data_IF_033786867922
#
_entry.id   IF_033786867922
#
_cell.length_a   1.000
_cell.length_b   1.000
_cell.length_c   1.000
_cell.angle_alpha   90.00
_cell.angle_beta   90.00
_cell.angle_gamma   90.00
#
_symmetry.space_group_name_H-M   'P 1'
#
loop_
_entity.id
_entity.type
_entity.pdbx_description
1 polymer ?
#
# COMPACT_ATOMS: atom_id res chain seq x y z
N UNK A 1 -19.60 -19.02 -38.45
CA UNK A 1 -19.01 -19.77 -39.80
C UNK A 1 -18.43 -20.55 -38.81
N UNK A 2 -18.41 -22.50 -38.87
CA UNK A 2 -18.34 -23.47 -38.96
C UNK A 2 -16.53 -23.38 -37.58
N UNK A 3 -17.05 -24.17 -36.49
CA UNK A 3 -16.48 -25.14 -35.86
C UNK A 3 -15.23 -25.83 -36.31
N UNK A 4 -14.20 -26.19 -35.82
CA UNK A 4 -13.15 -27.41 -35.71
C UNK A 4 -12.32 -27.69 -34.47
N UNK A 5 -13.17 -29.23 -34.04
CA UNK A 5 -13.30 -29.41 -33.08
C UNK A 5 -12.43 -30.79 -33.90
N UNK A 6 -11.16 -30.71 -33.24
CA UNK A 6 -10.01 -32.30 -33.57
C UNK A 6 -9.41 -32.72 -32.36
N UNK A 7 -10.42 -33.82 -32.13
CA UNK A 7 -10.09 -35.13 -31.08
C UNK A 7 -8.48 -35.25 -31.58
N UNK A 8 -7.84 -35.68 -30.42
CA UNK A 8 -7.07 -36.79 -30.40
C UNK A 8 -6.95 -37.83 -29.63
N UNK A 9 -7.55 -38.81 -30.31
CA UNK A 9 -7.32 -40.40 -29.91
C UNK A 9 -6.32 -40.39 -28.82
N UNK A 10 -5.75 -41.25 -27.58
CA UNK A 10 -5.11 -41.70 -27.45
C UNK A 10 -5.04 -42.95 -27.11
N UNK A 11 -4.50 -43.89 -27.96
CA UNK A 11 -4.19 -45.54 -27.97
C UNK A 11 -3.34 -45.43 -26.62
N UNK A 12 -3.88 -46.51 -25.48
CA UNK A 12 -3.15 -46.81 -24.55
C UNK A 12 -2.90 -48.51 -24.81
N UNK A 13 -1.45 -48.23 -25.57
CA UNK A 13 -0.77 -50.03 -25.54
C UNK A 13 -0.39 -50.39 -24.72
N UNK A 14 -0.72 -51.37 -23.95
CA UNK A 14 -0.20 -52.04 -22.70
C UNK A 14 0.55 -53.15 -23.28
N UNK A 15 2.21 -53.28 -22.93
CA UNK A 15 3.16 -53.82 -23.02
C UNK A 15 3.61 -54.51 -21.79
N UNK A 16 3.33 -55.65 -21.53
CA UNK A 16 3.55 -56.77 -20.28
C UNK A 16 4.56 -57.06 -20.54
N UNK A 17 5.79 -56.81 -19.99
CA UNK A 17 7.00 -58.12 -20.28
C UNK A 17 7.48 -57.97 -18.62
N UNK A 18 6.96 -59.39 -18.74
CA UNK A 18 7.23 -60.05 -17.32
C UNK A 18 8.81 -60.76 -17.64
N UNK A 19 9.72 -59.95 -16.89
CA UNK A 19 10.77 -60.53 -16.34
C UNK A 19 10.96 -60.72 -15.11
N UNK A 20 11.02 -62.45 -14.86
CA UNK A 20 12.04 -62.53 -13.54
C UNK A 20 13.51 -62.67 -13.78
N UNK A 21 13.98 -61.75 -12.43
CA UNK A 21 15.38 -61.93 -12.24
C UNK A 21 15.33 -61.10 -11.09
N UNK A 22 16.00 -62.00 -10.19
CA UNK A 22 16.33 -61.95 -8.58
C UNK A 22 17.82 -61.77 -8.79
N UNK A 23 17.66 -60.42 -8.56
CA UNK A 23 19.52 -59.77 -8.43
C UNK A 23 18.97 -58.93 -7.10
N UNK A 24 19.33 -59.44 -5.75
CA UNK A 24 19.46 -58.75 -4.62
C UNK A 24 20.75 -57.90 -4.46
N UNK A 25 20.62 -56.74 -5.03
CA UNK A 25 21.64 -55.83 -5.04
C UNK A 25 20.62 -54.73 -4.20
N UNK A 26 21.11 -54.32 -2.49
CA UNK A 26 21.04 -53.74 -1.71
C UNK A 26 21.64 -52.41 -2.34
N UNK A 27 20.34 -51.76 -2.70
CA UNK A 27 20.29 -50.19 -3.13
C UNK A 27 20.31 -49.57 -2.11
N UNK A 28 20.52 -49.05 -0.94
CA UNK A 28 20.34 -48.34 0.24
C UNK A 28 19.51 -46.97 -1.10
N UNK A 29 18.41 -46.87 -1.02
CA UNK A 29 17.74 -45.55 -1.38
C UNK A 29 19.00 -44.72 -0.43
N UNK A 30 19.64 -44.02 -1.19
CA UNK A 30 20.14 -42.70 -0.44
C UNK A 30 19.51 -41.79 -0.21
N UNK A 31 18.87 -41.63 0.77
CA UNK A 31 17.76 -40.71 1.00
C UNK A 31 18.53 -39.29 1.20
N UNK A 32 18.40 -38.48 -0.42
CA UNK A 32 18.86 -37.42 -0.56
C UNK A 32 18.61 -36.18 0.94
N UNK A 33 19.10 -36.11 2.09
CA UNK A 33 19.21 -35.33 3.06
C UNK A 33 19.12 -34.06 2.75
N UNK A 34 18.70 -32.69 2.61
CA UNK A 34 18.26 -31.52 2.37
C UNK A 34 17.91 -30.52 3.61
N UNK A 35 17.82 -29.34 3.55
CA UNK A 35 17.14 -28.67 4.14
C UNK A 35 16.49 -27.29 3.85
N UNK A 36 15.47 -26.81 3.71
CA UNK A 36 14.57 -25.76 3.50
C UNK A 36 14.96 -24.58 4.22
N UNK A 37 14.88 -23.10 3.73
CA UNK A 37 14.95 -22.09 4.15
C UNK A 37 13.48 -21.56 3.75
N UNK A 38 12.94 -21.08 5.00
CA UNK A 38 11.75 -19.82 4.39
C UNK A 38 12.29 -18.88 5.15
N UNK A 39 11.74 -17.55 4.65
CA UNK A 39 12.42 -16.31 4.86
C UNK A 39 10.86 -15.36 5.08
N UNK A 40 10.55 -14.62 5.53
CA UNK A 40 9.28 -14.00 6.30
C UNK A 40 8.84 -12.93 5.20
N UNK A 41 9.92 -12.01 4.51
CA UNK A 41 9.72 -12.36 3.13
C UNK A 41 11.00 -11.90 1.93
N UNK A 42 10.92 -11.79 0.63
CA UNK A 42 11.93 -11.62 -0.06
C UNK A 42 12.13 -10.28 -0.49
N UNK A 43 11.02 -9.16 0.05
CA UNK A 43 11.48 -8.54 0.03
C UNK A 43 11.05 -7.32 1.02
N UNK A 44 11.82 -6.22 1.18
CA UNK A 44 11.65 -5.48 2.01
C UNK A 44 12.05 -3.93 2.69
N UNK A 45 12.28 -3.38 3.67
CA UNK A 45 12.79 -1.80 3.14
C UNK A 45 13.61 -1.88 4.48
N UNK A 46 14.85 -0.81 4.61
CA UNK A 46 15.91 -0.35 5.50
C UNK A 46 15.03 -0.08 6.62
N UNK A 47 15.54 -0.82 7.60
CA UNK A 47 15.48 -1.28 9.03
C UNK A 47 14.38 -2.18 9.22
N UNK A 48 14.21 -3.01 8.14
CA UNK A 48 13.20 -3.68 8.80
C UNK A 48 13.98 -5.58 9.09
N UNK A 49 12.99 -6.47 9.81
CA UNK A 49 13.63 -7.52 10.22
C UNK A 49 13.16 -8.31 9.65
N UNK A 50 14.06 -9.61 8.70
CA UNK A 50 13.46 -10.65 8.13
C UNK A 50 13.83 -12.50 9.00
N UNK A 51 12.73 -12.65 8.98
CA UNK A 51 12.95 -13.84 9.92
C UNK A 51 13.20 -14.99 9.08
N UNK A 52 14.33 -16.03 8.79
CA UNK A 52 15.04 -16.94 9.13
C UNK A 52 14.28 -18.59 9.60
N UNK A 53 13.29 -19.68 8.76
CA UNK A 53 12.96 -20.39 9.53
C UNK A 53 13.27 -21.45 8.55
N UNK A 54 14.22 -23.25 9.24
CA UNK A 54 15.02 -24.40 8.87
C UNK A 54 14.03 -25.12 8.84
N UNK A 55 13.79 -25.98 8.10
CA UNK A 55 13.16 -27.33 7.82
C UNK A 55 13.89 -28.35 7.10
N UNK A 56 13.81 -29.42 7.88
CA UNK A 56 14.69 -30.44 7.35
C UNK A 56 13.29 -31.40 6.45
N UNK A 57 14.04 -32.47 5.77
CA UNK A 57 13.29 -33.19 4.69
C UNK A 57 12.01 -33.59 5.61
N UNK A 58 12.17 -33.89 6.91
CA UNK A 58 10.76 -34.66 7.33
C UNK A 58 9.79 -33.26 7.64
N UNK A 59 10.19 -31.77 7.54
CA UNK A 59 9.30 -30.60 7.69
C UNK A 59 9.58 -30.33 9.76
N UNK A 60 10.61 -30.93 10.15
CA UNK A 60 10.78 -30.32 11.56
C UNK A 60 11.53 -29.21 11.56
N UNK A 61 10.80 -28.13 12.02
CA UNK A 61 11.97 -27.16 12.33
C UNK A 61 13.26 -27.18 13.37
N UNK A 62 14.44 -27.12 12.31
CA UNK A 62 15.92 -27.11 12.63
C UNK A 62 16.14 -26.08 12.89
N UNK A 63 15.48 -24.34 13.00
CA UNK A 63 16.07 -23.14 12.95
C UNK A 63 17.12 -23.18 14.02
N UNK A 64 16.73 -23.11 16.10
CA UNK A 64 17.68 -23.47 16.61
C UNK A 64 19.05 -23.81 16.86
N UNK A 65 19.15 -25.24 15.46
CA UNK A 65 20.21 -25.95 15.38
C UNK A 65 20.57 -25.63 14.39
N UNK A 66 20.33 -24.87 13.10
CA UNK A 66 21.17 -24.03 12.17
C UNK A 66 21.69 -23.16 12.23
N UNK A 67 22.64 -22.78 11.18
CA UNK A 67 23.50 -21.69 11.14
C UNK A 67 22.88 -20.90 10.05
N UNK A 68 22.07 -19.67 10.16
CA UNK A 68 21.74 -18.77 9.06
C UNK A 68 23.11 -17.44 8.71
N UNK A 69 23.26 -17.48 7.37
CA UNK A 69 24.21 -16.28 6.53
C UNK A 69 23.48 -15.48 5.64
N UNK A 70 23.99 -14.43 5.69
CA UNK A 70 23.54 -13.29 4.29
C UNK A 70 25.05 -12.86 4.11
N UNK A 71 24.70 -13.09 2.66
CA UNK A 71 25.70 -12.57 1.56
C UNK A 71 27.51 -13.44 2.40
N UNK A 72 27.23 -14.92 2.25
CA UNK A 72 27.98 -15.29 3.34
C UNK A 72 29.19 -15.04 4.60
N UNK A 73 28.06 -14.45 5.15
CA UNK A 73 28.34 -13.95 6.79
C UNK A 73 27.50 -14.52 7.48
N UNK A 74 27.76 -15.59 8.37
CA UNK A 74 27.27 -15.88 9.52
C UNK A 74 26.90 -14.94 10.28
N UNK A 75 25.37 -15.36 10.47
CA UNK A 75 24.88 -13.75 11.53
C UNK A 75 24.01 -14.65 12.84
N UNK A 76 23.64 -13.96 14.04
CA UNK A 76 23.96 -14.68 15.78
C UNK A 76 22.92 -15.27 16.07
N UNK A 77 21.54 -14.63 15.47
CA UNK A 77 20.84 -15.52 15.32
C UNK A 77 19.79 -15.74 13.71
N UNK A 78 18.47 -16.42 14.38
CA UNK A 78 17.30 -16.66 12.70
C UNK A 78 16.68 -15.23 12.39
N UNK A 79 17.18 -14.42 12.76
CA UNK A 79 16.69 -12.71 12.38
C UNK A 79 17.77 -12.03 12.20
N UNK A 80 17.15 -11.10 10.78
CA UNK A 80 18.31 -10.34 10.69
C UNK A 80 17.92 -8.81 10.29
N UNK A 81 18.28 -7.61 10.49
CA UNK A 81 17.88 -6.67 10.12
C UNK A 81 18.40 -5.41 9.13
N UNK A 82 17.89 -5.57 7.71
CA UNK A 82 18.92 -4.89 7.37
C UNK A 82 18.97 -3.43 7.27
N UNK A 83 20.22 -2.92 6.99
CA UNK A 83 20.14 -1.36 7.37
C UNK A 83 21.00 -0.75 5.83
N UNK A 84 21.41 -1.77 4.69
CA UNK A 84 21.40 -0.95 3.67
C UNK A 84 20.36 -1.17 2.93
N UNK A 85 20.28 -0.61 1.32
CA UNK A 85 19.89 -1.01 0.66
C UNK A 85 20.43 -1.66 -0.20
N UNK A 86 19.70 -2.74 -1.33
CA UNK A 86 20.35 -3.84 -2.20
C UNK A 86 19.97 -5.15 -2.27
N UNK A 87 20.14 -6.20 -2.67
CA UNK A 87 20.09 -7.21 -2.71
C UNK A 87 21.03 -8.63 -2.07
N UNK A 88 20.49 -9.26 -1.27
CA UNK A 88 21.19 -9.93 -0.13
C UNK A 88 21.01 -11.66 -0.66
N UNK A 89 21.93 -12.05 -0.87
CA UNK A 89 21.92 -13.71 -0.53
C UNK A 89 21.85 -14.59 0.72
N UNK A 90 20.69 -15.11 1.18
CA UNK A 90 21.00 -15.83 2.36
C UNK A 90 20.59 -17.51 2.17
N UNK A 91 21.30 -18.17 2.84
CA UNK A 91 20.69 -19.32 3.35
C UNK A 91 21.21 -20.00 4.45
N UNK A 92 20.86 -21.16 5.19
CA UNK A 92 20.83 -21.72 6.34
C UNK A 92 22.19 -22.97 6.12
N UNK A 93 22.61 -23.29 7.12
CA UNK A 93 23.40 -24.52 7.06
C UNK A 93 22.65 -25.56 8.66
N UNK A 94 22.57 -27.01 8.82
CA UNK A 94 22.29 -27.51 9.35
C UNK A 94 22.95 -28.85 9.38
N UNK A 95 24.09 -29.16 10.21
CA UNK A 95 25.05 -29.95 10.20
C UNK A 95 25.99 -29.81 8.77
N UNK A 96 26.26 -30.54 7.82
CA UNK A 96 26.87 -30.86 6.48
C UNK A 96 26.15 -30.60 5.88
N UNK A 97 24.08 -29.96 5.97
CA UNK A 97 23.62 -29.71 4.90
C UNK A 97 23.34 -28.28 4.89
N UNK A 98 23.16 -27.87 3.23
CA UNK A 98 22.93 -26.52 3.06
C UNK A 98 21.40 -26.35 2.34
N UNK A 99 20.91 -25.39 2.64
CA UNK A 99 19.41 -24.82 1.85
C UNK A 99 20.15 -24.38 0.56
N UNK A 100 18.95 -23.87 -0.64
CA UNK A 100 18.88 -23.34 -1.38
C UNK A 100 19.34 -21.98 -0.88
N UNK A 101 20.36 -21.51 -1.76
CA UNK A 101 20.03 -19.88 -1.36
C UNK A 101 18.69 -19.03 -1.86
N UNK A 102 17.82 -17.83 -1.12
CA UNK A 102 17.23 -17.28 -1.41
C UNK A 102 17.30 -15.61 -1.58
N UNK A 103 17.28 -14.78 -2.55
CA UNK A 103 17.44 -13.50 -2.43
C UNK A 103 16.54 -12.68 -1.97
N UNK A 104 16.85 -11.57 -1.21
CA UNK A 104 16.17 -10.65 -0.26
C UNK A 104 16.71 -9.10 -1.32
N UNK A 105 15.37 -8.71 -1.37
CA UNK A 105 15.59 -7.43 -2.06
C UNK A 105 15.00 -6.00 -0.67
N UNK A 106 16.24 -5.12 -0.39
CA UNK A 106 16.08 -4.21 0.54
C UNK A 106 15.60 -3.09 -0.21
N UNK A 107 14.72 -2.49 -0.27
CA UNK A 107 14.22 -0.84 -0.74
C UNK A 107 14.54 -0.23 0.05
N UNK A 108 14.87 1.53 -0.09
CA UNK A 108 14.14 2.43 0.86
C UNK A 108 13.05 2.83 1.14
N UNK A 109 13.12 3.34 2.62
CA UNK A 109 11.87 3.26 3.50
C UNK A 109 10.93 4.62 2.78
N UNK A 110 10.14 4.16 2.31
CA UNK A 110 9.04 5.31 1.24
C UNK A 110 8.95 6.77 2.12
N UNK A 111 9.11 7.36 1.34
CA UNK A 111 8.98 8.78 1.75
C UNK A 111 7.24 9.13 2.10
N UNK A 112 6.80 9.47 3.09
CA UNK A 112 5.45 9.60 3.56
C UNK A 112 5.12 11.38 3.70
N UNK A 113 3.81 11.56 3.13
CA UNK A 113 3.58 13.20 2.86
C UNK A 113 2.73 13.06 3.98
N UNK A 114 2.50 14.63 4.82
CA UNK A 114 1.64 14.88 5.33
C UNK A 114 0.42 14.43 4.92
N UNK A 115 -0.87 14.08 5.45
CA UNK A 115 -2.17 14.06 4.87
C UNK A 115 -2.77 15.10 4.95
N UNK A 116 -3.66 16.42 4.38
CA UNK A 116 -4.03 17.01 4.79
C UNK A 116 -5.64 16.60 4.44
N UNK A 117 -6.53 17.21 4.85
CA UNK A 117 -7.81 17.05 4.46
C UNK A 117 -8.65 18.15 3.83
N UNK A 118 -9.56 18.41 2.88
CA UNK A 118 -10.31 19.01 2.28
C UNK A 118 -11.51 19.09 2.15
N UNK A 119 -12.14 20.33 3.32
CA UNK A 119 -13.00 20.49 3.39
C UNK A 119 -14.26 21.89 2.19
N UNK A 120 -15.07 21.04 1.20
CA UNK A 120 -15.82 22.50 0.54
C UNK A 120 -17.34 22.36 1.15
N UNK A 121 -17.36 23.53 1.55
CA UNK A 121 -18.58 23.94 1.90
C UNK A 121 -19.53 24.68 0.88
N UNK A 122 -20.64 24.12 0.67
CA UNK A 122 -21.62 24.17 -0.30
C UNK A 122 -22.59 25.30 0.44
N UNK A 123 -22.84 26.92 0.20
CA UNK A 123 -22.75 27.72 0.78
C UNK A 123 -23.68 29.05 0.00
N UNK A 124 -24.48 29.77 0.53
CA UNK A 124 -24.37 31.12 -0.39
C UNK A 124 -24.67 32.10 0.73
N UNK A 125 -24.76 33.46 0.60
CA UNK A 125 -25.20 34.84 1.92
C UNK A 125 -26.67 34.86 1.75
N UNK A 126 -27.87 34.23 1.18
CA UNK A 126 -28.83 34.01 0.98
C UNK A 126 -29.47 33.14 1.93
N UNK A 127 -28.64 31.81 2.54
CA UNK A 127 -28.59 30.87 2.88
C UNK A 127 -28.96 30.87 4.60
N UNK A 128 -29.75 30.74 5.33
CA UNK A 128 -29.91 31.16 6.34
C UNK A 128 -29.66 30.06 7.61
N UNK A 129 -29.06 29.13 7.18
CA UNK A 129 -28.84 27.31 7.88
C UNK A 129 -27.28 27.53 7.84
N UNK A 130 -26.88 28.14 6.58
CA UNK A 130 -25.18 28.25 6.48
C UNK A 130 -24.19 28.36 7.72
N UNK A 131 -24.48 29.29 8.60
CA UNK A 131 -23.26 30.24 9.49
C UNK A 131 -23.05 28.60 10.77
N UNK A 132 -23.79 27.98 10.61
CA UNK A 132 -24.05 26.45 11.23
C UNK A 132 -22.80 25.85 11.01
N UNK A 133 -22.63 25.45 9.24
CA UNK A 133 -21.50 24.90 8.94
C UNK A 133 -20.07 25.86 9.38
N UNK A 134 -20.50 27.37 9.15
CA UNK A 134 -19.23 28.31 8.97
C UNK A 134 -18.68 28.83 10.72
N UNK A 135 -19.41 28.01 12.01
CA UNK A 135 -19.39 27.80 12.83
C UNK A 135 -18.33 26.74 13.24
N UNK A 136 -18.88 25.52 12.84
CA UNK A 136 -18.13 24.32 12.66
C UNK A 136 -16.53 24.12 12.31
N UNK A 137 -16.58 25.04 11.11
CA UNK A 137 -15.19 25.50 10.23
C UNK A 137 -14.15 26.08 11.00
N UNK A 138 -14.60 27.08 11.67
CA UNK A 138 -14.26 28.11 12.96
C UNK A 138 -13.62 26.76 13.99
N UNK A 139 -14.33 26.00 14.41
CA UNK A 139 -13.99 25.31 15.39
C UNK A 139 -12.76 24.09 14.95
N UNK A 140 -13.56 23.78 13.84
CA UNK A 140 -12.02 22.55 13.62
C UNK A 140 -10.59 23.50 13.07
N UNK A 141 -10.17 24.90 12.36
CA UNK A 141 -9.43 26.06 12.15
C UNK A 141 -8.70 26.36 13.36
N UNK A 142 -9.44 25.73 15.01
CA UNK A 142 -8.85 26.16 16.55
C UNK A 142 -7.93 24.82 16.52
N UNK A 143 -8.74 23.92 16.02
CA UNK A 143 -8.05 22.26 16.20
C UNK A 143 -6.76 21.92 15.58
N UNK A 144 -7.04 22.15 14.52
CA UNK A 144 -6.23 21.76 13.24
C UNK A 144 -6.04 22.73 12.05
N UNK A 145 -4.45 22.89 12.30
CA UNK A 145 -4.03 24.15 10.69
C UNK A 145 -4.19 22.81 9.38
N UNK A 146 -4.53 21.53 9.17
CA UNK A 146 -3.85 20.77 8.26
C UNK A 146 -6.06 20.46 7.65
N UNK A 147 -6.64 21.29 8.17
CA UNK A 147 -8.08 21.12 7.10
C UNK A 147 -7.93 22.21 6.02
N UNK A 148 -7.99 21.90 4.92
CA UNK A 148 -8.45 23.12 3.55
C UNK A 148 -9.64 23.53 3.52
N UNK A 149 -10.17 24.50 3.84
CA UNK A 149 -11.36 24.82 3.46
C UNK A 149 -12.01 26.08 2.68
N UNK A 150 -12.64 25.22 1.27
CA UNK A 150 -13.12 26.11 0.70
C UNK A 150 -14.40 26.39 0.11
N UNK A 151 -14.73 27.31 0.42
CA UNK A 151 -16.47 27.87 0.58
C UNK A 151 -16.59 27.87 -0.91
N UNK A 152 -17.72 26.87 -1.56
CA UNK A 152 -18.28 26.89 -2.30
C UNK A 152 -19.57 27.59 -2.65
N UNK A 153 -19.55 28.85 -3.31
CA UNK A 153 -20.94 30.11 -3.15
C UNK A 153 -21.74 29.71 -4.27
N UNK A 154 -23.30 29.44 -4.09
CA UNK A 154 -24.26 29.71 -5.09
C UNK A 154 -25.64 30.81 -4.87
N UNK A 155 -25.25 31.37 -5.95
CA UNK A 155 -26.65 31.93 -6.07
C UNK A 155 -26.25 33.97 -5.76
N UNK A 156 -25.19 33.95 -5.33
CA UNK A 156 -24.54 35.40 -4.82
C UNK A 156 -23.41 35.51 -5.68
N UNK A 157 -22.84 36.99 -5.22
CA UNK A 157 -21.56 37.62 -6.14
C UNK A 157 -20.37 36.72 -6.03
N UNK A 158 -20.14 35.22 -5.05
CA UNK A 158 -19.30 34.84 -5.12
C UNK A 158 -19.38 33.47 -5.67
N UNK A 159 -20.30 33.71 -6.52
CA UNK A 159 -20.84 31.83 -7.46
C UNK A 159 -19.37 32.09 -8.27
N UNK A 160 -18.84 31.25 -8.63
CA UNK A 160 -18.13 31.06 -9.93
C UNK A 160 -18.57 30.04 -10.67
N UNK A 161 -17.95 30.07 -12.28
CA UNK A 161 -18.81 29.87 -13.34
C UNK A 161 -19.16 27.81 -13.41
N UNK A 162 -18.65 27.31 -13.16
CA UNK A 162 -18.23 26.03 -12.40
C UNK A 162 -18.75 25.23 -11.30
N UNK A 163 -19.05 26.21 -10.68
CA UNK A 163 -20.07 26.08 -9.50
C UNK A 163 -21.40 24.92 -9.62
N UNK A 164 -22.28 24.99 -10.61
CA UNK A 164 -23.20 23.69 -10.94
C UNK A 164 -23.02 22.78 -11.03
N UNK A 165 -21.60 22.68 -12.23
CA UNK A 165 -20.95 21.03 -12.41
C UNK A 165 -20.51 20.71 -10.89
N UNK A 166 -20.14 21.13 -10.37
CA UNK A 166 -19.22 19.92 -9.14
C UNK A 166 -20.50 20.04 -8.02
N UNK A 167 -21.30 21.15 -8.04
CA UNK A 167 -22.72 20.50 -7.34
C UNK A 167 -23.61 19.02 -7.75
N UNK A 168 -23.76 19.35 -9.38
CA UNK A 168 -23.76 18.07 -9.73
C UNK A 168 -23.48 16.78 -9.87
N UNK A 169 -21.60 17.33 -10.00
CA UNK A 169 -21.34 15.58 -10.02
C UNK A 169 -20.75 15.58 -8.60
N UNK A 170 -21.04 16.12 -6.99
CA UNK A 170 -21.08 15.75 -5.86
C UNK A 170 -22.62 15.35 -5.37
N UNK A 171 -24.09 15.50 -6.44
CA UNK A 171 -25.00 15.15 -5.94
C UNK A 171 -25.54 16.10 -4.74
N UNK A 172 -25.07 17.15 -4.74
CA UNK A 172 -25.53 18.01 -3.21
C UNK A 172 -26.60 18.78 -3.92
N UNK A 173 -27.75 18.54 -3.67
CA UNK A 173 -28.71 18.84 -4.00
C UNK A 173 -29.30 20.43 -2.67
N UNK A 174 -29.04 20.57 -2.09
CA UNK A 174 -29.19 21.34 -0.56
C UNK A 174 -28.09 21.72 -0.18
N UNK A 175 -28.72 23.26 0.79
CA UNK A 175 -27.50 23.94 1.61
C UNK A 175 -28.06 24.41 3.07
N UNK A 176 -26.92 24.14 3.92
CA UNK A 176 -25.36 23.56 3.41
C UNK A 176 -25.64 22.42 3.79
N UNK A 177 -24.55 22.30 2.62
CA UNK A 177 -23.89 21.32 2.21
C UNK A 177 -22.32 21.04 2.42
N UNK A 178 -21.40 20.38 3.58
CA UNK A 178 -20.12 20.41 3.25
C UNK A 178 -19.76 18.81 2.87
N UNK A 179 -18.52 18.69 1.95
CA UNK A 179 -18.34 17.48 2.00
C UNK A 179 -16.62 17.30 2.33
N UNK A 180 -16.16 16.32 2.63
CA UNK A 180 -14.79 15.91 3.23
C UNK A 180 -13.89 14.87 2.55
N UNK A 181 -13.01 15.54 1.44
CA UNK A 181 -12.16 15.03 0.88
C UNK A 181 -13.01 14.76 -1.05
N UNK A 182 -14.06 14.80 -1.05
CA UNK A 182 -14.76 14.84 -1.86
C UNK A 182 -15.46 13.41 -1.97
N UNK A 183 -15.51 12.79 -0.79
CA UNK A 183 -16.05 11.51 -0.75
C UNK A 183 -16.82 10.92 0.13
N UNK A 184 -17.46 12.03 1.39
CA UNK A 184 -18.42 11.89 1.94
C UNK A 184 -19.01 13.23 2.85
N UNK A 185 -19.87 13.33 2.96
CA UNK A 185 -20.93 14.75 3.46
C UNK A 185 -20.26 14.68 4.92
N UNK A 186 -20.01 16.03 5.45
CA UNK A 186 -19.97 16.22 6.84
C UNK A 186 -21.29 15.88 7.36
N UNK A 187 -21.44 15.13 8.13
CA UNK A 187 -22.88 14.93 8.68
C UNK A 187 -23.18 15.84 10.11
N UNK A 188 -23.67 16.30 9.70
CA UNK A 188 -24.14 17.74 10.75
C UNK A 188 -22.79 18.69 11.40
N UNK A 189 -22.60 19.31 10.45
CA UNK A 189 -21.32 19.73 11.02
C UNK A 189 -22.18 21.45 11.57
N UNK A 190 -21.22 20.70 13.45
CA UNK A 190 -22.14 21.08 14.77
C UNK A 190 -20.68 21.25 15.38
N UNK A 191 -20.33 22.17 16.30
CA UNK A 191 -19.06 21.82 17.48
C UNK A 191 -18.69 20.46 17.49
N UNK A 192 -19.41 20.05 17.73
CA UNK A 192 -19.29 18.52 18.24
C UNK A 192 -19.18 17.12 17.22
N UNK A 193 -19.01 18.08 15.93
CA UNK A 193 -19.03 16.56 15.01
C UNK A 193 -17.32 17.24 14.36
N UNK A 194 -16.28 17.63 15.34
CA UNK A 194 -15.12 17.98 14.22
C UNK A 194 -14.40 17.06 14.16
N UNK A 195 -14.64 15.71 15.05
CA UNK A 195 -13.91 14.56 14.46
C UNK A 195 -14.06 13.91 13.67
N UNK A 196 -15.06 14.17 12.92
CA UNK A 196 -15.60 13.33 11.66
C UNK A 196 -14.21 13.43 10.67
N UNK A 197 -14.02 14.80 10.63
CA UNK A 197 -13.27 15.36 9.88
C UNK A 197 -11.90 15.09 10.59
N UNK A 198 -11.12 15.24 11.94
CA UNK A 198 -10.01 15.52 12.05
C UNK A 198 -9.47 13.58 11.97
N UNK A 199 -10.81 13.01 11.98
CA UNK A 199 -9.99 11.78 12.15
C UNK A 199 -9.75 10.91 10.25
N UNK A 200 -9.59 12.01 9.56
CA UNK A 200 -9.34 11.71 8.09
C UNK A 200 -7.66 12.51 7.55
N UNK A 201 -7.23 13.22 8.91
CA UNK A 201 -5.89 12.51 9.22
C UNK A 201 -4.93 11.99 9.52
N UNK A 202 -5.21 11.22 9.70
CA UNK A 202 -4.24 9.54 10.74
C UNK A 202 -3.64 9.10 9.17
N UNK A 203 -3.92 9.35 7.76
CA UNK A 203 -3.25 9.00 6.81
C UNK A 203 -1.91 9.21 6.59
N UNK A 204 -0.90 8.24 5.88
CA UNK A 204 -0.05 8.65 5.21
C UNK A 204 -0.31 8.44 3.45
N UNK A 205 0.17 9.51 3.06
CA UNK A 205 0.40 9.57 1.78
C UNK A 205 1.57 9.74 0.80
N UNK A 206 1.63 8.45 0.09
CA UNK A 206 2.85 8.75 -0.61
C UNK A 206 3.02 9.61 -2.24
N UNK A 207 2.11 10.30 -2.18
CA UNK A 207 1.96 11.44 -3.12
C UNK A 207 1.44 12.69 -2.82
N UNK A 208 2.12 13.86 -3.01
CA UNK A 208 2.06 15.22 -2.31
C UNK A 208 1.61 16.07 -3.95
N UNK A 209 1.19 17.00 -3.56
CA UNK A 209 0.94 17.84 -4.29
C UNK A 209 1.59 19.63 -3.39
N UNK A 210 2.47 20.57 -4.10
CA UNK A 210 2.45 21.38 -4.00
C UNK A 210 2.29 22.67 -4.76
N UNK A 211 1.27 23.64 -4.07
CA UNK A 211 1.42 24.70 -5.10
C UNK A 211 1.40 25.92 -4.66
N UNK A 212 2.11 26.80 -5.72
CA UNK A 212 2.47 27.99 -5.39
C UNK A 212 1.64 29.19 -6.34
N UNK A 213 1.43 30.15 -6.17
CA UNK A 213 0.49 31.12 -7.06
C UNK A 213 0.94 32.87 -6.07
N UNK A 214 1.20 33.59 -7.89
CA UNK A 214 1.69 34.69 -7.45
C UNK A 214 0.68 35.20 -8.72
N UNK A 215 0.42 36.86 -7.97
CA UNK A 215 -0.45 37.34 -8.69
C UNK A 215 0.82 38.67 -9.81
N UNK A 216 0.30 39.33 -10.89
CA UNK A 216 1.34 39.43 -12.02
C UNK A 216 0.41 40.55 -12.31
N UNK A 217 1.71 42.05 -13.00
CA UNK A 217 1.20 43.00 -13.38
C UNK A 217 0.49 44.00 -12.58
N UNK A 218 -1.07 44.32 -13.14
CA UNK A 218 -2.07 45.50 -12.18
C UNK A 218 -3.29 44.06 -11.07
N UNK A 219 -3.03 43.03 -10.95
CA UNK A 219 -4.03 41.98 -10.37
C UNK A 219 -4.68 40.90 -11.50
N UNK A 220 -4.30 41.39 -12.64
CA UNK A 220 -4.71 41.04 -14.28
C UNK A 220 -4.53 38.96 -14.37
N UNK A 221 -3.24 38.80 -13.74
CA UNK A 221 -2.92 37.71 -13.86
C UNK A 221 -2.22 36.94 -12.71
N UNK A 222 -2.48 35.46 -12.84
CA UNK A 222 -2.70 34.41 -11.81
C UNK A 222 -1.87 33.76 -12.16
N UNK A 223 -0.35 33.49 -12.01
CA UNK A 223 0.41 32.45 -12.10
C UNK A 223 0.09 31.28 -10.99
N UNK A 224 0.10 30.10 -11.35
CA UNK A 224 0.01 29.29 -10.80
C UNK A 224 1.33 27.73 -10.84
N UNK A 225 1.86 28.20 -10.05
CA UNK A 225 2.78 26.36 -9.98
C UNK A 225 2.63 25.49 -9.48
N UNK A 226 1.99 24.55 -9.97
CA UNK A 226 2.30 23.15 -9.24
C UNK A 226 2.96 21.90 -9.44
N UNK A 227 3.47 21.78 -8.41
CA UNK A 227 4.41 19.89 -8.52
C UNK A 227 4.33 19.37 -7.78
N UNK A 228 3.95 18.55 -8.30
CA UNK A 228 3.67 16.57 -7.89
C UNK A 228 4.79 15.89 -7.44
N UNK A 229 4.94 15.72 -6.07
CA UNK A 229 6.02 14.37 -5.62
C UNK A 229 5.48 13.38 -5.17
N UNK A 230 6.14 11.96 -5.67
CA UNK A 230 6.21 11.02 -5.31
C UNK A 230 7.10 10.31 -4.56
N UNK A 231 6.36 8.86 -3.40
CA UNK A 231 7.46 8.28 -2.86
C UNK A 231 7.99 6.83 -3.61
#
# INVERSE_FOLDING_TARGET
>A
MKKFLQRISFLFLLLILSCSGSDENGGEDQINQYIDLFVSGTEGFIGETIIFTAFDQNGNNVSTSSDFYVNETKIPSNTHTFNTIGTFDVYAKYGQLTSETKTIEIMPTPITFKQNVVVEDFTGTWCGWCPRVSEAVRLLKQETSDAIVVAIHNGDAMQFSQEGAIRQAFNVTGFPTALINRQERWASPQPSNVAQVTGKMSGKSYASIAMDSRVEGDGLYLNVKVKMGYS
#
